data_IF_005265175248
#
_entry.id   IF_005265175248
#
_cell.length_a   1.000
_cell.length_b   1.000
_cell.length_c   1.000
_cell.angle_alpha   90.00
_cell.angle_beta   90.00
_cell.angle_gamma   90.00
#
_symmetry.space_group_name_H-M   'P 1'
#
loop_
_entity.id
_entity.type
_entity.pdbx_description
1 polymer ?
#
# COMPACT_ATOMS: atom_id res chain seq x y z
N UNK A 1 12.13 -26.24 -24.31
CA UNK A 1 12.18 -25.52 -22.99
C UNK A 1 10.91 -25.55 -22.39
N UNK A 2 10.73 -26.49 -21.72
CA UNK A 2 9.34 -26.89 -20.81
C UNK A 2 9.10 -25.33 -19.87
N UNK A 3 8.13 -24.68 -19.30
CA UNK A 3 8.34 -23.92 -18.28
C UNK A 3 7.02 -24.42 -17.36
N UNK A 4 6.94 -25.73 -17.58
CA UNK A 4 5.92 -26.42 -16.71
C UNK A 4 5.59 -25.95 -15.24
N UNK A 5 6.96 -25.75 -14.55
CA UNK A 5 6.67 -25.35 -13.10
C UNK A 5 6.33 -23.95 -13.02
N UNK A 6 6.64 -22.93 -13.89
CA UNK A 6 6.42 -21.37 -14.03
C UNK A 6 4.67 -21.17 -13.93
N UNK A 7 4.16 -22.06 -14.90
CA UNK A 7 2.31 -22.39 -15.37
C UNK A 7 2.26 -22.74 -14.36
N UNK A 8 2.51 -24.11 -13.34
CA UNK A 8 1.99 -24.69 -12.39
C UNK A 8 1.34 -24.04 -11.32
N UNK A 9 -0.06 -24.40 -10.77
CA UNK A 9 -0.73 -23.51 -9.72
C UNK A 9 0.35 -23.59 -8.72
N UNK A 10 0.42 -22.17 -7.71
CA UNK A 10 0.78 -21.82 -6.43
C UNK A 10 -0.33 -21.80 -5.10
N UNK A 11 -0.28 -22.20 -4.02
CA UNK A 11 -0.94 -22.01 -3.02
C UNK A 11 -0.45 -21.39 -2.18
N UNK A 12 -0.57 -19.84 -1.96
CA UNK A 12 -0.23 -19.06 -1.08
C UNK A 12 -1.05 -19.12 0.15
N UNK A 13 -1.12 -19.55 1.37
CA UNK A 13 -2.11 -19.52 2.76
C UNK A 13 -2.90 -20.43 1.87
N UNK A 14 -3.98 -19.37 1.90
CA UNK A 14 -5.43 -19.96 1.41
C UNK A 14 -5.66 -19.84 -0.23
N UNK A 15 -4.75 -18.83 -0.24
CA UNK A 15 -4.84 -18.01 -1.52
C UNK A 15 -4.23 -18.86 -3.31
N UNK A 16 -5.36 -19.46 -3.84
CA UNK A 16 -4.53 -20.25 -4.98
C UNK A 16 -4.33 -19.01 -6.20
N UNK A 17 -2.96 -19.38 -7.03
CA UNK A 17 -2.79 -18.46 -7.82
C UNK A 17 -2.67 -19.36 -8.84
N UNK A 18 -3.08 -19.55 -10.44
CA UNK A 18 -3.09 -20.16 -11.53
C UNK A 18 -1.90 -20.57 -12.19
N UNK A 19 -0.68 -19.73 -11.94
CA UNK A 19 0.44 -19.80 -12.11
C UNK A 19 1.06 -18.88 -11.00
N UNK A 20 2.87 -18.83 -11.35
CA UNK A 20 3.77 -18.32 -10.64
C UNK A 20 4.04 -16.91 -11.22
N UNK A 21 3.14 -16.36 -11.78
CA UNK A 21 3.30 -15.42 -12.90
C UNK A 21 2.85 -13.87 -11.70
N UNK A 22 4.09 -13.13 -11.19
CA UNK A 22 3.15 -11.98 -10.64
C UNK A 22 3.39 -10.29 -10.93
N UNK A 23 2.24 -9.67 -11.14
CA UNK A 23 2.53 -8.30 -11.56
C UNK A 23 3.26 -7.48 -10.58
N UNK A 24 4.02 -7.31 -10.45
CA UNK A 24 4.61 -6.33 -9.63
C UNK A 24 3.80 -4.68 -9.07
N UNK A 25 3.45 -4.28 -8.46
CA UNK A 25 2.70 -2.87 -8.62
C UNK A 25 3.49 -1.94 -8.78
N UNK A 26 2.91 -1.05 -9.55
CA UNK A 26 2.93 -0.18 -10.64
C UNK A 26 2.24 1.46 -10.52
N UNK A 27 2.61 2.27 -10.14
CA UNK A 27 2.24 3.63 -10.24
C UNK A 27 2.22 3.86 -11.69
N UNK A 28 0.14 3.86 -12.21
CA UNK A 28 -0.24 4.26 -13.29
C UNK A 28 -0.53 5.67 -13.64
N UNK A 29 -0.88 6.06 -12.56
CA UNK A 29 -1.42 7.46 -12.32
C UNK A 29 -2.63 7.75 -12.97
N UNK A 30 -3.13 6.66 -13.22
CA UNK A 30 -4.82 6.30 -13.89
C UNK A 30 -5.88 7.22 -13.28
N UNK A 31 -5.52 7.03 -11.57
CA UNK A 31 -6.65 7.42 -11.03
C UNK A 31 -6.72 9.40 -10.88
N UNK A 32 -5.57 10.08 -11.60
CA UNK A 32 -5.73 11.69 -11.55
C UNK A 32 -6.85 12.04 -12.46
N UNK A 33 -7.20 10.80 -12.91
CA UNK A 33 -8.70 11.47 -14.42
C UNK A 33 -9.99 11.05 -13.43
N UNK A 34 -10.47 10.78 -12.00
CA UNK A 34 -11.27 10.52 -11.36
C UNK A 34 -11.98 11.79 -10.54
N UNK A 35 -12.99 11.82 -10.26
CA UNK A 35 -13.22 13.26 -9.23
C UNK A 35 -12.62 13.72 -8.72
N UNK A 36 -11.67 13.13 -7.50
CA UNK A 36 -11.09 13.72 -6.55
C UNK A 36 -9.63 13.30 -6.86
N UNK A 37 -9.05 12.68 -8.11
CA UNK A 37 -7.86 12.05 -8.51
C UNK A 37 -7.58 11.05 -7.41
N UNK A 38 -8.08 10.35 -7.21
CA UNK A 38 -7.47 9.07 -5.91
C UNK A 38 -8.51 7.46 -6.30
N UNK A 39 -9.57 7.97 -7.08
CA UNK A 39 -10.55 6.56 -7.00
C UNK A 39 -9.99 6.39 -8.41
N UNK A 40 -10.39 4.43 -7.94
CA UNK A 40 -10.40 3.55 -9.34
C UNK A 40 -11.28 3.90 -10.78
N UNK A 41 -10.17 4.19 -11.80
CA UNK A 41 -11.11 4.49 -13.55
C UNK A 41 -10.98 3.52 -13.89
N UNK A 42 -12.07 3.39 -14.71
CA UNK A 42 -12.43 2.32 -15.82
C UNK A 42 -11.29 2.04 -16.92
N UNK A 43 -10.30 3.08 -16.99
CA UNK A 43 -9.23 3.04 -17.66
C UNK A 43 -7.75 1.91 -16.56
N UNK A 44 -8.13 2.15 -15.33
CA UNK A 44 -7.42 1.47 -14.77
C UNK A 44 -7.67 -0.06 -14.15
N UNK A 45 -9.04 -0.31 -14.21
CA UNK A 45 -9.77 -1.31 -14.27
C UNK A 45 -9.27 -1.97 -15.93
N UNK A 46 -9.43 -1.43 -17.01
CA UNK A 46 -9.14 -2.01 -18.27
C UNK A 46 -7.75 -2.11 -18.04
N UNK A 47 -6.31 -1.70 -17.74
CA UNK A 47 -5.55 -1.94 -17.61
C UNK A 47 -5.20 -3.21 -16.57
N UNK A 48 -5.79 -3.83 -15.49
CA UNK A 48 -5.43 -5.04 -15.20
C UNK A 48 -6.32 -6.32 -15.36
N UNK A 49 -7.36 -5.76 -15.82
CA UNK A 49 -8.17 -7.27 -17.03
C UNK A 49 -7.42 -7.61 -18.04
N UNK A 50 -6.62 -6.67 -18.62
CA UNK A 50 -5.89 -7.03 -19.74
C UNK A 50 -4.73 -8.05 -19.32
N UNK A 51 -4.20 -7.84 -17.82
CA UNK A 51 -3.21 -8.21 -17.74
C UNK A 51 -3.78 -10.20 -17.11
N UNK A 52 -4.74 -9.74 -16.79
CA UNK A 52 -5.40 -11.28 -16.11
C UNK A 52 -6.01 -12.09 -16.89
N UNK A 53 -6.12 -11.59 -18.44
CA UNK A 53 -7.23 -12.22 -19.56
C UNK A 53 -5.38 -12.49 -20.63
N UNK A 54 -4.19 -11.62 -19.91
CA UNK A 54 -3.04 -12.11 -20.29
C UNK A 54 -2.30 -13.59 -19.84
N UNK A 55 -3.11 -13.95 -18.69
CA UNK A 55 -2.07 -14.87 -17.99
C UNK A 55 -1.57 -14.86 -16.60
N UNK A 56 -1.63 -13.30 -16.50
CA UNK A 56 -0.71 -13.31 -14.81
C UNK A 56 -1.65 -14.05 -13.52
N UNK A 57 -1.13 -14.29 -13.09
CA UNK A 57 -1.89 -15.41 -12.06
C UNK A 57 -2.09 -14.19 -10.69
N UNK A 58 -1.23 -12.94 -10.38
CA UNK A 58 -1.48 -12.31 -9.06
C UNK A 58 -1.01 -10.70 -10.07
N UNK A 59 -2.04 -9.83 -9.64
CA UNK A 59 -2.32 -8.30 -10.26
C UNK A 59 -2.19 -7.69 -8.97
N UNK A 60 -1.02 -7.13 -8.59
CA UNK A 60 -0.80 -5.76 -7.55
C UNK A 60 -1.22 -4.68 -7.93
N UNK A 61 -1.79 -4.12 -7.36
CA UNK A 61 -2.24 -2.83 -7.70
C UNK A 61 -1.39 -1.85 -7.33
N UNK A 62 -1.18 -0.83 -7.92
CA UNK A 62 -0.03 0.42 -7.34
C UNK A 62 -0.55 0.57 -6.36
N UNK A 63 0.53 1.39 -5.64
CA UNK A 63 0.38 2.56 -4.16
C UNK A 63 -0.76 2.98 -3.66
N UNK A 64 -1.46 2.21 -2.91
CA UNK A 64 -2.44 2.87 -2.44
C UNK A 64 -2.43 3.26 -1.12
N UNK A 65 -2.93 4.69 -1.30
CA UNK A 65 -2.39 6.10 0.34
C UNK A 65 -3.70 5.08 1.13
N UNK A 66 -2.99 5.23 2.43
CA UNK A 66 -4.04 4.73 4.06
C UNK A 66 -4.55 5.28 4.82
N UNK A 67 -3.89 6.88 4.44
CA UNK A 67 -3.97 7.98 5.55
C UNK A 67 -4.21 9.18 4.84
N UNK A 68 -5.99 9.72 4.31
CA UNK A 68 -6.33 10.73 3.99
C UNK A 68 -5.65 11.86 4.02
N UNK A 69 -4.70 12.27 4.90
CA UNK A 69 -3.96 13.97 4.98
C UNK A 69 -2.58 13.83 4.31
N UNK A 70 -2.36 12.27 4.21
CA UNK A 70 -0.88 12.28 3.13
C UNK A 70 -1.25 11.56 1.49
N UNK A 71 -2.46 11.41 1.22
CA UNK A 71 -2.97 11.05 -0.07
C UNK A 71 -3.18 12.17 -0.99
N UNK A 72 -1.63 12.10 -1.99
CA UNK A 72 -1.53 13.20 -3.31
C UNK A 72 -2.50 12.50 -4.62
N UNK A 73 -2.63 13.43 -4.98
CA UNK A 73 -3.82 13.76 -6.10
C UNK A 73 -3.09 12.48 -7.31
N UNK A 74 -3.18 11.58 -7.90
CA UNK A 74 -2.86 11.17 -8.95
C UNK A 74 -2.51 9.62 -8.39
N UNK A 75 -2.88 9.16 -7.37
CA UNK A 75 -2.43 8.21 -6.23
C UNK A 75 -3.45 7.43 -5.44
N UNK A 76 -3.77 6.16 -6.08
CA UNK A 76 -4.77 5.75 -5.20
C UNK A 76 -5.16 6.09 -3.98
N UNK A 77 -6.25 6.23 -3.34
CA UNK A 77 -6.89 5.84 -2.14
C UNK A 77 -7.32 4.39 -1.19
N UNK A 78 -7.20 4.25 -0.42
CA UNK A 78 -8.62 3.46 0.68
C UNK A 78 -8.70 4.02 1.92
N UNK A 79 -8.24 5.70 2.07
CA UNK A 79 -7.97 6.03 3.77
C UNK A 79 -9.74 6.21 3.96
N UNK A 80 -10.60 5.86 3.34
CA UNK A 80 -11.93 6.38 3.41
C UNK A 80 -12.98 5.08 2.67
N UNK A 81 -14.09 5.04 3.36
CA UNK A 81 -15.01 3.95 2.99
C UNK A 81 -15.74 4.23 0.88
N UNK A 82 -15.40 5.78 1.01
CA UNK A 82 -15.98 6.01 -0.36
C UNK A 82 -15.10 5.44 -1.51
N UNK A 83 -14.01 4.77 -1.01
CA UNK A 83 -13.12 4.13 -2.07
C UNK A 83 -13.38 2.55 -2.11
N UNK A 84 -14.09 2.29 -1.19
CA UNK A 84 -14.29 0.40 -1.47
C UNK A 84 -15.63 0.37 -2.58
N UNK A 85 -16.18 0.65 -3.09
CA UNK A 85 -17.22 0.61 -4.63
C UNK A 85 -16.32 0.48 -5.63
N UNK A 86 -15.49 1.74 -5.90
CA UNK A 86 -14.61 1.26 -6.94
C UNK A 86 -13.35 0.05 -6.51
N UNK A 87 -12.45 0.01 -6.07
CA UNK A 87 -12.15 -1.13 -5.32
C UNK A 87 -12.26 -2.55 -5.59
N UNK A 88 -13.81 -2.46 -5.40
CA UNK A 88 -14.85 -3.98 -5.32
C UNK A 88 -15.11 -3.97 -6.93
N UNK A 89 -15.07 -3.29 -7.68
CA UNK A 89 -15.34 -3.17 -8.92
C UNK A 89 -14.15 -3.57 -10.05
N UNK A 90 -13.01 -3.62 -9.81
CA UNK A 90 -11.82 -3.60 -9.87
C UNK A 90 -11.96 -5.09 -9.60
N UNK A 91 -11.50 -5.63 -8.57
CA UNK A 91 -11.13 -6.88 -8.09
C UNK A 91 -12.16 -7.77 -8.67
N UNK A 92 -13.48 -7.57 -8.83
CA UNK A 92 -14.63 -8.31 -9.58
C UNK A 92 -14.46 -8.76 -10.83
N UNK A 93 -13.64 -7.32 -11.45
CA UNK A 93 -13.59 -7.37 -12.79
C UNK A 93 -12.00 -8.44 -13.15
N UNK A 94 -10.91 -8.20 -12.53
CA UNK A 94 -9.69 -8.98 -12.28
C UNK A 94 -10.05 -10.48 -11.99
N UNK A 95 -10.89 -10.80 -10.94
CA UNK A 95 -11.68 -12.22 -11.20
C UNK A 95 -12.05 -12.84 -12.05
N UNK A 96 -13.06 -11.88 -12.63
CA UNK A 96 -14.05 -12.30 -13.93
C UNK A 96 -13.18 -13.04 -15.25
N UNK A 97 -11.93 -12.29 -14.96
CA UNK A 97 -10.75 -12.59 -16.52
C UNK A 97 -9.94 -13.42 -15.68
N UNK A 98 -10.43 -14.54 -14.30
CA UNK A 98 -9.36 -15.64 -14.24
C UNK A 98 -8.12 -15.32 -13.44
N UNK A 99 -7.87 -14.07 -12.78
CA UNK A 99 -6.44 -13.33 -12.23
C UNK A 99 -7.06 -13.27 -10.45
N UNK A 100 -6.10 -13.12 -9.82
CA UNK A 100 -6.05 -12.88 -8.14
C UNK A 100 -5.39 -11.37 -8.22
N UNK A 101 -5.76 -10.45 -7.41
CA UNK A 101 -5.43 -9.14 -6.73
C UNK A 101 -4.94 -8.81 -5.43
N UNK A 102 -3.90 -8.40 -5.66
CA UNK A 102 -3.39 -7.70 -4.29
C UNK A 102 -2.93 -6.17 -4.49
N UNK A 103 -3.32 -5.25 -3.93
CA UNK A 103 -2.97 -3.95 -3.34
C UNK A 103 -2.19 -3.48 -2.32
N UNK A 104 -0.84 -2.38 -3.11
CA UNK A 104 0.26 -1.96 -2.14
C UNK A 104 -0.36 -0.93 -1.04
N UNK A 105 -0.52 -1.41 -0.20
CA UNK A 105 -1.20 -0.59 1.35
C UNK A 105 0.48 0.57 1.41
N UNK A 106 0.32 1.57 1.65
CA UNK A 106 0.80 2.87 1.57
C UNK A 106 0.81 4.10 2.41
N UNK A 107 1.96 4.26 2.96
CA UNK A 107 2.27 5.59 3.78
C UNK A 107 3.35 6.55 2.75
N UNK A 108 3.59 7.43 1.85
CA UNK A 108 4.00 7.86 1.08
C UNK A 108 5.51 8.67 1.87
N UNK A 109 5.33 9.15 3.27
CA UNK A 109 6.68 9.78 3.73
C UNK A 109 7.01 11.30 3.13
N UNK A 110 7.99 11.24 2.79
CA UNK A 110 8.40 12.20 1.75
C UNK A 110 8.28 12.36 0.27
N UNK A 111 7.72 11.11 0.11
CA UNK A 111 7.26 11.14 -1.45
C UNK A 111 5.94 11.74 -1.72
N UNK A 112 4.99 12.19 -1.12
CA UNK A 112 4.00 13.18 -1.23
C UNK A 112 4.18 14.57 -1.22
N UNK A 113 5.87 15.08 -1.29
CA UNK A 113 5.80 16.32 -0.92
C UNK A 113 5.58 16.94 -3.00
N UNK A 114 5.57 16.44 -3.60
CA UNK A 114 5.23 16.55 -4.86
C UNK A 114 3.78 17.36 -5.50
N UNK A 115 2.63 16.52 -3.93
CA UNK A 115 1.44 17.63 -3.89
C UNK A 115 1.52 18.58 -2.78
N UNK A 116 1.54 20.05 -3.06
CA UNK A 116 1.24 20.42 -1.78
C UNK A 116 0.11 21.07 -0.53
N UNK A 117 -1.26 19.81 -1.02
CA UNK A 117 -2.26 19.47 -0.57
C UNK A 117 -1.69 17.98 0.68
N UNK A 118 -0.78 17.65 0.51
CA UNK A 118 -0.46 16.21 0.85
C UNK A 118 0.47 16.42 2.20
N UNK A 119 0.19 15.55 3.61
CA UNK A 119 0.35 15.91 4.77
C UNK A 119 2.34 15.09 4.70
N UNK A 120 3.27 15.97 4.81
CA UNK A 120 4.69 14.81 4.65
C UNK A 120 4.43 14.73 6.17
N UNK A 121 4.67 13.28 6.29
CA UNK A 121 5.20 12.78 7.58
C UNK A 121 6.72 11.81 7.17
N UNK A 122 7.72 12.50 8.21
CA UNK A 122 8.82 11.73 8.72
C UNK A 122 9.34 11.25 10.22
N UNK A 123 9.99 10.35 10.46
CA UNK A 123 10.39 9.96 11.58
C UNK A 123 10.59 11.22 12.50
N UNK A 124 11.69 12.09 11.95
CA UNK A 124 12.37 13.05 12.92
C UNK A 124 12.22 14.19 11.76
N UNK A 125 13.00 15.73 12.40
CA UNK A 125 12.51 16.64 11.86
C UNK A 125 13.38 16.35 10.29
N UNK A 126 13.15 17.07 9.27
CA UNK A 126 13.90 17.43 8.33
C UNK A 126 14.08 18.27 7.42
N UNK A 127 14.90 19.32 7.95
CA UNK A 127 15.22 20.50 7.03
C UNK A 127 15.65 20.15 5.48
N UNK A 128 14.31 20.70 4.52
CA UNK A 128 14.41 20.84 3.18
C UNK A 128 15.07 21.74 2.40
N UNK A 129 14.99 22.97 3.35
CA UNK A 129 15.40 24.34 2.98
C UNK A 129 16.24 24.64 4.34
N UNK A 130 16.89 26.30 4.52
CA UNK A 130 17.64 27.05 5.20
C UNK A 130 16.16 27.59 5.89
N UNK A 131 14.75 28.04 5.14
CA UNK A 131 13.73 28.08 5.79
C UNK A 131 12.85 27.15 5.80
N UNK A 132 12.61 26.28 5.85
CA UNK A 132 12.08 24.63 6.15
C UNK A 132 12.20 23.65 6.57
N UNK A 133 11.53 23.25 7.37
CA UNK A 133 12.43 22.21 8.17
C UNK A 133 10.70 21.43 7.94
N UNK A 134 10.67 20.22 7.53
CA UNK A 134 9.57 18.95 8.00
C UNK A 134 9.84 18.58 9.75
N UNK A 135 8.60 18.95 9.94
CA UNK A 135 8.82 18.31 12.10
C UNK A 135 8.59 16.54 11.92
N UNK A 136 9.12 16.15 12.39
CA UNK A 136 9.06 14.94 12.97
C UNK A 136 7.79 14.79 13.46
N UNK A 137 7.10 13.41 13.08
CA UNK A 137 5.88 13.14 13.88
C UNK A 137 5.76 12.72 15.34
N UNK A 138 4.51 13.44 15.22
CA UNK A 138 3.91 12.71 17.13
C UNK A 138 3.75 11.78 17.41
N UNK A 139 3.58 10.81 19.27
CA UNK A 139 3.30 10.36 19.05
C UNK A 139 1.58 9.56 18.61
N UNK A 140 0.92 10.52 19.15
CA UNK A 140 -0.38 10.49 18.57
C UNK A 140 -0.47 10.42 17.04
N UNK A 141 0.34 11.08 16.34
CA UNK A 141 0.51 10.73 14.85
C UNK A 141 0.55 9.38 14.22
N UNK A 142 1.82 9.00 15.07
CA UNK A 142 2.34 7.72 14.57
C UNK A 142 1.07 6.67 15.09
N UNK A 143 0.45 6.62 16.16
CA UNK A 143 -0.74 5.80 16.47
C UNK A 143 -1.77 6.27 15.29
N UNK A 144 -2.22 6.91 15.07
CA UNK A 144 -3.14 7.54 14.07
C UNK A 144 -2.87 6.84 12.34
N UNK A 145 -1.51 6.69 12.40
CA UNK A 145 -1.25 6.12 10.64
C UNK A 145 -0.97 4.58 11.22
N UNK A 146 -0.69 4.16 11.88
CA UNK A 146 -1.08 2.89 12.42
C UNK A 146 -2.51 1.83 12.35
N UNK A 147 -3.59 2.88 12.85
CA UNK A 147 -4.63 2.44 12.88
C UNK A 147 -5.34 3.23 11.81
N UNK A 148 -4.59 3.14 10.94
CA UNK A 148 -5.00 3.93 9.42
C UNK A 148 -4.11 2.92 8.46
N UNK A 149 -3.33 1.48 9.05
CA UNK A 149 -3.11 0.85 7.82
C UNK A 149 -4.35 -0.53 8.26
N UNK A 150 -4.56 -0.53 9.62
CA UNK A 150 -5.31 -1.08 9.98
C UNK A 150 -6.75 -1.16 9.02
N UNK A 151 -7.45 0.10 9.26
CA UNK A 151 -8.47 0.33 8.75
C UNK A 151 -8.12 0.43 7.19
N UNK A 152 -7.49 0.62 6.58
CA UNK A 152 -7.30 0.69 4.83
C UNK A 152 -7.19 -1.00 4.56
N UNK A 153 -6.53 -2.05 5.50
CA UNK A 153 -6.55 -3.39 5.39
C UNK A 153 -8.06 -3.87 5.18
N UNK A 154 -8.84 -3.59 6.17
CA UNK A 154 -10.47 -3.70 6.45
C UNK A 154 -11.13 -3.41 5.01
N UNK A 155 -10.39 -2.14 4.55
CA UNK A 155 -11.57 -1.93 3.59
C UNK A 155 -11.37 -2.70 2.27
N UNK A 156 -9.80 -2.84 1.89
CA UNK A 156 -9.48 -3.74 1.21
C UNK A 156 -10.08 -5.12 0.86
N UNK A 157 -9.78 -5.95 2.06
CA UNK A 157 -10.53 -7.13 2.48
C UNK A 157 -12.43 -6.95 2.22
N UNK A 158 -13.03 -6.13 2.77
CA UNK A 158 -14.62 -5.45 2.09
C UNK A 158 -14.45 -5.95 0.23
N UNK A 159 -13.32 -5.06 -0.17
CA UNK A 159 -13.47 -4.90 -1.24
C UNK A 159 -12.98 -5.79 -2.09
N UNK A 160 -12.83 -7.49 -1.57
CA UNK A 160 -12.53 -8.46 -2.11
C UNK A 160 -11.31 -8.74 -2.75
N UNK A 161 -9.86 -8.08 -2.03
CA UNK A 161 -9.18 -7.86 -2.63
C UNK A 161 -8.62 -9.95 -2.25
N UNK A 162 -6.92 -10.26 -2.47
CA UNK A 162 -7.37 -11.50 -2.29
C UNK A 162 -5.72 -11.47 -1.59
N UNK A 163 -4.85 -11.11 -1.80
CA UNK A 163 -3.37 -10.33 -1.31
C UNK A 163 -3.39 -9.07 -0.39
N UNK A 164 -3.07 -8.71 0.74
CA UNK A 164 -2.26 -7.02 0.72
C UNK A 164 -0.88 -7.31 1.00
N UNK A 165 0.03 -6.25 -0.09
CA UNK A 165 1.51 -5.80 0.59
C UNK A 165 1.31 -4.69 1.18
N UNK A 166 1.93 -4.87 1.99
CA UNK A 166 2.71 -3.94 2.74
C UNK A 166 3.95 -3.02 2.27
N UNK A 167 4.27 -1.90 2.00
CA UNK A 167 5.22 -1.33 1.15
C UNK A 167 5.28 -0.64 2.55
N UNK A 168 6.94 -1.41 2.87
CA UNK A 168 7.90 -1.13 3.81
C UNK A 168 9.19 -0.67 3.17
N UNK A 169 9.26 -0.01 1.74
CA UNK A 169 10.72 0.43 1.02
C UNK A 169 10.78 1.61 0.64
N UNK A 170 11.75 2.13 -0.14
CA UNK A 170 12.10 3.58 -0.67
C UNK A 170 11.79 4.95 0.13
N UNK A 171 12.12 4.49 0.98
CA UNK A 171 12.31 5.82 1.93
C UNK A 171 10.87 6.17 2.29
N UNK A 172 10.21 5.75 1.62
CA UNK A 172 8.60 5.75 2.59
C UNK A 172 7.99 5.60 4.19
N UNK A 173 7.50 6.07 4.62
CA UNK A 173 7.66 6.20 6.26
C UNK A 173 7.71 5.24 6.92
N UNK A 174 6.98 3.34 6.75
CA UNK A 174 7.88 2.36 7.04
C UNK A 174 9.04 2.43 7.49
N UNK A 175 9.47 2.33 5.83
CA UNK A 175 11.22 2.36 5.88
C UNK A 175 12.21 3.38 6.12
N UNK A 176 11.42 5.09 6.73
CA UNK A 176 12.18 6.01 7.30
C UNK A 176 12.47 5.57 8.84
N UNK A 177 11.16 4.86 9.44
CA UNK A 177 11.42 4.50 10.57
C UNK A 177 12.62 3.46 10.71
N UNK A 178 12.53 2.61 9.84
CA UNK A 178 13.83 1.32 10.27
C UNK A 178 15.15 2.45 9.66
N UNK A 179 15.21 2.68 8.87
CA UNK A 179 16.51 3.37 8.35
C UNK A 179 17.01 4.56 10.11
N UNK A 180 18.56 4.18 10.31
CA UNK A 180 18.88 4.80 10.99
C UNK A 180 19.96 5.75 10.63
N UNK A 181 20.20 6.17 9.39
CA UNK A 181 20.30 7.57 8.35
C UNK A 181 18.80 8.61 8.76
N UNK A 182 17.63 8.63 8.51
CA UNK A 182 16.64 9.08 8.54
C UNK A 182 16.03 9.64 10.13
N UNK A 183 15.72 8.31 10.74
CA UNK A 183 15.13 7.82 11.97
C UNK A 183 15.93 8.47 13.18
N UNK A 184 16.06 9.74 13.34
CA UNK A 184 17.39 9.96 14.07
C UNK A 184 16.52 10.39 15.85
N UNK A 185 15.35 9.69 16.21
CA UNK A 185 14.46 10.03 17.30
C UNK A 185 15.21 9.39 18.19
N UNK A 186 15.46 9.91 19.53
CA UNK A 186 15.73 9.64 21.06
C UNK A 186 14.69 8.67 21.73
N UNK A 187 13.59 8.75 21.50
CA UNK A 187 12.42 8.68 22.26
C UNK A 187 12.31 6.32 21.77
N UNK A 188 11.10 6.04 22.22
CA UNK A 188 10.75 4.46 21.89
C UNK A 188 10.60 3.97 20.03
N UNK A 189 10.75 4.65 19.53
CA UNK A 189 10.32 4.99 18.30
C UNK A 189 11.90 4.85 17.12
N UNK A 190 13.11 5.20 17.83
CA UNK A 190 14.16 5.61 17.69
C UNK A 190 15.55 4.89 18.29
N UNK A 191 16.60 5.46 17.59
CA UNK A 191 17.73 5.05 18.03
C UNK A 191 18.29 3.42 17.78
N UNK A 192 17.80 2.36 19.15
CA UNK A 192 18.29 0.95 18.61
C UNK A 192 17.45 0.36 17.49
N UNK A 193 17.99 -0.31 16.81
CA UNK A 193 17.35 -1.11 15.61
C UNK A 193 15.88 -1.76 16.53
N UNK A 194 16.33 -2.13 17.44
CA UNK A 194 14.60 -2.88 18.55
C UNK A 194 13.63 -1.48 18.32
N UNK A 195 13.99 -0.71 18.31
CA UNK A 195 12.95 0.83 18.74
C UNK A 195 12.41 1.09 17.31
N UNK A 196 13.27 0.92 16.13
CA UNK A 196 12.86 1.63 15.23
C UNK A 196 12.00 0.78 14.57
N UNK A 197 12.26 -0.54 14.15
CA UNK A 197 11.66 -1.84 13.81
C UNK A 197 9.82 -1.55 14.48
N UNK A 198 9.73 -1.08 15.95
CA UNK A 198 8.77 -1.13 16.40
C UNK A 198 7.45 -0.82 15.39
N UNK A 199 7.49 0.52 14.74
CA UNK A 199 6.58 0.93 13.89
C UNK A 199 5.94 0.48 12.40
N UNK A 200 6.97 -0.33 11.94
CA UNK A 200 6.50 -0.79 10.76
C UNK A 200 5.95 -2.68 11.27
N UNK A 201 6.33 -2.82 12.14
CA UNK A 201 5.85 -4.01 12.75
C UNK A 201 4.33 -3.95 13.32
N UNK A 202 4.16 -2.62 13.96
CA UNK A 202 2.52 -2.42 14.59
C UNK A 202 1.65 -2.06 13.72
N UNK A 203 2.32 -1.29 12.21
CA UNK A 203 1.46 -1.69 11.20
C UNK A 203 1.23 -2.89 10.75
N UNK A 204 2.17 -3.75 10.48
CA UNK A 204 1.96 -5.51 10.14
C UNK A 204 1.07 -6.11 10.94
N UNK A 205 1.19 -5.58 12.51
CA UNK A 205 0.04 -6.01 13.14
C UNK A 205 -1.90 -5.48 13.49
N UNK A 206 -1.36 -4.60 13.01
CA UNK A 206 -3.19 -3.51 12.68
C UNK A 206 -3.43 -3.88 11.08
N UNK A 207 -2.93 -4.42 10.06
CA UNK A 207 -3.15 -5.15 9.27
C UNK A 207 -4.13 -6.11 9.75
N UNK A 208 -2.70 -7.29 9.98
CA UNK A 208 -3.52 -8.82 10.11
C UNK A 208 -4.49 -8.50 11.26
N UNK A 209 -4.41 -7.79 11.96
CA UNK A 209 -5.57 -7.89 12.94
C UNK A 209 -6.93 -7.53 12.05
N UNK A 210 -7.21 -6.77 10.60
CA UNK A 210 -8.40 -7.02 9.97
C UNK A 210 -8.33 -8.01 8.52
N UNK A 211 -7.43 -8.76 8.83
CA UNK A 211 -6.96 -9.74 7.84
C UNK A 211 -8.10 -11.17 7.84
N UNK A 212 -8.22 -12.11 7.37
CA UNK A 212 -8.87 -13.23 7.42
C UNK A 212 -8.05 -14.01 7.64
N UNK A 213 -7.79 -15.31 8.90
CA UNK A 213 -5.95 -16.01 8.68
C UNK A 213 -5.62 -16.53 7.99
N UNK A 214 -6.27 -17.02 6.66
CA UNK A 214 -5.94 -17.54 5.41
C UNK A 214 -5.34 -17.04 4.07
N UNK A 215 -5.42 -15.39 4.84
CA UNK A 215 -5.23 -14.60 3.17
C UNK A 215 -4.00 -13.88 3.59
N UNK A 216 -2.70 -14.21 2.56
CA UNK A 216 -1.30 -13.91 2.66
C UNK A 216 -1.20 -12.11 2.85
N UNK A 217 0.23 -12.00 3.42
CA UNK A 217 0.35 -10.64 3.45
C UNK A 217 2.25 -10.52 2.81
N UNK A 218 2.35 -9.94 2.05
CA UNK A 218 3.43 -9.52 1.57
C UNK A 218 4.27 -8.53 1.89
#
# INVERSE_FOLDING_TARGET
MSFEKLFSPIKIREVELRNRVVMSAMGTHESAASEDGRMVTDKLIAYHVARAKGGCGLNTIEVCSVDAASAPTGFLSIADDRYIPGMKKLCSAVHAAGGRVAVQLWQGGLAVASDPQAQILLPSDMPLSPEYTVPGITEERIQSVIEAFGQAARRVVEAGIDVIEFHCAHNYLPHSFLSGGINRRTDGWGGSFENRKKFPLACIQAIRAKMPEGMPLF
#
